data_IF_118072973630
#
_entry.id   IF_118072973630
#
_cell.length_a   1.000
_cell.length_b   1.000
_cell.length_c   1.000
_cell.angle_alpha   90.00
_cell.angle_beta   90.00
_cell.angle_gamma   90.00
#
_symmetry.space_group_name_H-M   'P 1'
#
loop_
_entity.id
_entity.type
_entity.pdbx_description
1 polymer ?
#
# COMPACT_ATOMS: atom_id res chain seq x y z
N UNK A 1 -22.58 -8.46 23.91
CA UNK A 1 -21.80 -7.55 23.64
C UNK A 1 -21.15 -7.82 21.96
N UNK A 2 -20.88 -7.37 20.88
CA UNK A 2 -20.19 -7.64 19.86
C UNK A 2 -18.65 -7.54 20.30
N UNK A 3 -18.17 -8.73 20.20
CA UNK A 3 -16.74 -8.66 20.44
C UNK A 3 -15.78 -7.50 19.72
N UNK A 4 -15.47 -6.70 19.88
CA UNK A 4 -14.00 -5.57 19.28
C UNK A 4 -13.17 -6.09 18.53
N UNK A 5 -13.38 -5.96 17.17
CA UNK A 5 -12.72 -6.45 15.95
C UNK A 5 -11.35 -5.88 15.84
N UNK A 6 -10.49 -6.93 16.35
CA UNK A 6 -8.80 -6.07 16.58
C UNK A 6 -8.23 -6.47 14.63
N UNK A 7 -7.55 -5.41 14.44
CA UNK A 7 -6.83 -6.29 13.47
C UNK A 7 -5.27 -5.99 13.09
N UNK A 8 -4.23 -6.66 12.68
CA UNK A 8 -2.90 -6.59 12.25
C UNK A 8 -3.01 -5.88 11.45
N UNK A 9 -2.14 -4.82 10.91
CA UNK A 9 -1.58 -4.23 9.48
C UNK A 9 -0.50 -4.61 9.39
N UNK A 10 -0.06 -5.39 8.71
CA UNK A 10 1.52 -6.06 8.28
C UNK A 10 2.22 -5.61 6.96
N UNK A 11 3.43 -4.84 6.58
CA UNK A 11 3.94 -4.40 5.55
C UNK A 11 5.47 -5.11 5.63
N UNK A 12 5.47 -5.87 4.88
CA UNK A 12 6.77 -6.68 4.75
C UNK A 12 7.93 -5.51 3.52
N UNK A 13 8.82 -5.06 3.90
CA UNK A 13 9.39 -4.14 2.92
C UNK A 13 10.69 -4.72 2.74
N UNK A 14 11.84 -4.38 1.87
CA UNK A 14 13.02 -5.01 1.75
C UNK A 14 14.26 -4.94 2.49
N UNK A 15 13.30 -4.27 3.97
CA UNK A 15 14.86 -4.17 5.06
C UNK A 15 13.92 -4.44 6.27
N UNK A 16 12.65 -4.75 5.96
CA UNK A 16 12.13 -4.54 7.84
C UNK A 16 10.24 -5.04 7.34
N UNK A 17 10.25 -5.28 8.53
CA UNK A 17 8.80 -6.30 8.58
C UNK A 17 8.14 -4.94 9.66
N UNK A 18 6.84 -4.10 9.50
CA UNK A 18 6.40 -3.17 10.15
C UNK A 18 4.77 -3.48 10.18
N UNK A 19 4.60 -3.61 11.75
CA UNK A 19 3.23 -4.25 12.15
C UNK A 19 2.95 -3.65 13.06
N UNK A 20 1.04 -2.95 12.72
CA UNK A 20 0.61 -2.31 13.53
C UNK A 20 -0.93 -2.85 14.12
N UNK A 21 -1.37 -2.86 15.05
CA UNK A 21 -2.16 -3.10 15.50
C UNK A 21 -3.42 -2.35 16.01
N UNK A 22 -4.67 -2.57 15.57
CA UNK A 22 -5.23 -1.28 15.76
C UNK A 22 -7.04 -2.10 15.97
N UNK A 23 -7.87 -1.35 16.44
CA UNK A 23 -8.83 -1.63 16.73
C UNK A 23 -10.34 -0.10 16.54
N UNK A 24 -11.97 -0.33 15.88
CA UNK A 24 -12.11 1.26 16.44
C UNK A 24 -11.99 2.17 17.62
N UNK A 25 -11.95 3.07 17.68
CA UNK A 25 -12.05 3.65 19.21
C UNK A 25 -13.45 4.05 19.57
N UNK A 26 -13.69 4.24 20.63
CA UNK A 26 -15.14 4.68 21.25
C UNK A 26 -15.14 5.53 20.28
N UNK A 27 -14.93 6.82 20.24
CA UNK A 27 -15.56 7.94 19.30
C UNK A 27 -15.52 7.42 17.92
N UNK A 28 -16.55 7.61 16.83
CA UNK A 28 -16.88 6.61 15.81
C UNK A 28 -16.30 7.60 14.54
N UNK A 29 -15.68 6.86 13.97
CA UNK A 29 -15.16 6.85 12.63
C UNK A 29 -13.31 7.48 13.05
N UNK A 30 -13.00 6.89 14.41
CA UNK A 30 -11.39 6.87 15.00
C UNK A 30 -11.06 5.63 15.08
N UNK A 31 -10.13 5.53 14.54
CA UNK A 31 -8.53 4.28 15.80
C UNK A 31 -8.10 4.02 16.24
N UNK A 32 -7.93 3.40 17.07
CA UNK A 32 -7.30 3.26 18.41
C UNK A 32 -5.69 2.12 17.96
N UNK A 33 -4.57 2.46 18.00
CA UNK A 33 -3.67 1.77 18.06
C UNK A 33 -3.25 0.87 19.38
N UNK A 34 -3.13 -0.23 19.38
CA UNK A 34 -2.92 -0.79 20.29
C UNK A 34 -1.38 -1.57 20.79
N UNK A 35 -0.77 -2.12 19.77
CA UNK A 35 0.53 -2.12 19.97
C UNK A 35 0.98 -2.09 18.27
N UNK A 36 2.74 -1.70 18.16
CA UNK A 36 3.51 -1.69 16.76
C UNK A 36 4.45 -2.66 16.90
N UNK A 37 4.92 -3.07 15.64
CA UNK A 37 6.75 -4.19 16.03
C UNK A 37 7.30 -3.73 14.85
N UNK A 38 8.17 -3.21 14.83
CA UNK A 38 9.80 -2.96 13.92
C UNK A 38 10.48 -4.03 13.91
N UNK A 39 10.84 -5.08 12.71
CA UNK A 39 11.88 -6.32 13.02
C UNK A 39 12.52 -6.00 11.48
N UNK A 40 13.95 -5.47 11.20
CA UNK A 40 14.48 -5.03 10.82
C UNK A 40 15.05 -7.04 10.16
N UNK A 41 15.05 -6.71 8.63
CA UNK A 41 15.55 -8.43 8.39
C UNK A 41 17.35 -8.33 8.83
N UNK A 42 17.54 -9.48 8.51
CA UNK A 42 19.01 -10.34 9.25
C UNK A 42 19.91 -9.50 7.46
N UNK A 43 18.94 -9.22 7.07
CA UNK A 43 19.76 -9.11 5.17
C UNK A 43 18.83 -8.29 4.35
N UNK A 44 19.03 -7.38 3.11
CA UNK A 44 18.30 -6.72 2.24
C UNK A 44 18.00 -7.94 1.97
N UNK A 45 16.42 -8.06 1.72
CA UNK A 45 15.61 -8.87 0.57
C UNK A 45 16.07 -8.83 -1.10
N UNK A 46 16.82 -7.67 -1.09
CA UNK A 46 16.90 -7.17 -2.55
C UNK A 46 18.26 -7.57 -3.05
N UNK A 47 18.85 -7.76 -2.38
CA UNK A 47 20.66 -8.27 -2.08
C UNK A 47 20.71 -9.35 -2.86
N UNK A 48 21.56 -9.25 -3.76
CA UNK A 48 22.21 -10.57 -4.55
C UNK A 48 22.73 -11.14 -3.86
N UNK A 49 22.42 -12.62 -3.87
CA UNK A 49 22.66 -14.05 -2.84
C UNK A 49 21.77 -13.98 -1.76
N UNK A 50 21.12 -13.26 -1.67
CA UNK A 50 19.87 -13.43 -0.01
C UNK A 50 19.07 -14.71 -0.63
N UNK A 51 18.88 -15.22 0.26
CA UNK A 51 17.49 -16.30 0.38
C UNK A 51 16.40 -15.51 0.77
N UNK A 52 15.73 -14.80 0.13
CA UNK A 52 14.56 -13.93 1.07
C UNK A 52 13.49 -14.67 1.49
N UNK A 53 13.03 -16.27 1.26
CA UNK A 53 12.04 -17.01 1.56
C UNK A 53 12.90 -17.18 2.92
N UNK A 54 14.26 -17.64 3.49
CA UNK A 54 14.61 -17.82 4.21
C UNK A 54 14.10 -16.70 5.47
N UNK A 55 14.90 -15.29 5.24
CA UNK A 55 14.83 -14.43 5.70
C UNK A 55 13.39 -13.53 6.30
N UNK A 56 12.54 -13.96 5.08
CA UNK A 56 11.08 -13.83 5.49
C UNK A 56 10.65 -14.80 6.68
N UNK A 57 10.69 -16.01 6.64
CA UNK A 57 10.39 -16.98 7.61
C UNK A 57 11.49 -16.68 9.10
N UNK A 58 12.30 -16.38 9.34
CA UNK A 58 12.82 -15.46 10.17
C UNK A 58 12.61 -14.08 10.55
N UNK A 59 11.97 -13.78 10.14
CA UNK A 59 11.33 -12.24 10.47
C UNK A 59 9.94 -12.41 10.65
N UNK A 60 9.61 -13.04 10.44
CA UNK A 60 7.92 -13.69 10.24
C UNK A 60 7.36 -14.35 12.13
N UNK A 61 8.64 -15.25 11.96
CA UNK A 61 8.14 -16.05 13.37
C UNK A 61 9.31 -15.09 14.34
N UNK A 62 10.16 -13.89 13.90
CA UNK A 62 10.23 -13.46 15.44
C UNK A 62 9.19 -12.54 15.86
N UNK A 63 8.46 -12.09 14.43
CA UNK A 63 7.01 -11.24 14.84
C UNK A 63 6.07 -12.31 15.63
N UNK A 64 5.95 -13.30 15.27
CA UNK A 64 4.76 -14.26 15.85
C UNK A 64 5.55 -14.88 17.30
N UNK A 65 6.27 -14.65 17.49
CA UNK A 65 6.97 -14.62 19.11
C UNK A 65 6.40 -13.62 19.83
N UNK A 66 6.67 -12.58 19.69
CA UNK A 66 6.66 -11.36 19.78
C UNK A 66 5.01 -10.63 20.40
N UNK A 67 4.11 -10.76 19.83
CA UNK A 67 2.88 -10.51 19.44
C UNK A 67 1.70 -11.32 19.38
N UNK A 68 0.57 -11.46 20.02
CA UNK A 68 -0.22 -12.36 19.93
C UNK A 68 -1.40 -11.87 18.76
N UNK A 69 -1.61 -12.51 18.05
CA UNK A 69 -2.18 -12.34 16.49
C UNK A 69 -3.26 -13.18 16.69
N UNK A 70 -3.92 -14.34 17.37
CA UNK A 70 -4.97 -15.27 17.47
C UNK A 70 -6.42 -14.45 18.35
N UNK A 71 -6.92 -14.38 16.95
CA UNK A 71 -8.32 -13.64 16.95
C UNK A 71 -8.35 -13.11 16.50
N UNK A 72 -7.06 -12.23 15.88
CA UNK A 72 -7.06 -10.81 15.20
C UNK A 72 -7.28 -11.23 13.52
N UNK A 73 -7.74 -10.24 13.24
CA UNK A 73 -7.91 -10.02 11.78
C UNK A 73 -6.19 -10.02 11.24
N UNK A 74 -5.98 -10.04 10.07
CA UNK A 74 -4.35 -10.21 9.61
C UNK A 74 -4.62 -9.66 8.02
N UNK A 75 -4.27 -7.83 7.88
CA UNK A 75 -4.07 -7.39 6.66
C UNK A 75 -2.53 -7.50 6.41
N UNK A 76 -1.93 -7.53 4.88
CA UNK A 76 -0.97 -7.79 5.02
C UNK A 76 -0.84 -6.55 3.17
N UNK A 77 0.33 -5.61 2.69
CA UNK A 77 0.51 -5.26 1.90
C UNK A 77 1.35 -6.00 1.12
N UNK A 78 1.41 -5.21 -0.69
CA UNK A 78 2.53 -6.10 -1.31
C UNK A 78 2.73 -4.90 -1.72
N UNK A 79 3.76 -4.81 -2.34
CA UNK A 79 5.02 -3.23 -3.10
C UNK A 79 4.33 -3.13 -4.53
N UNK A 80 3.58 -2.06 -4.23
CA UNK A 80 3.15 -1.02 -5.63
C UNK A 80 3.71 -1.48 -6.93
N UNK A 81 5.02 -2.12 -6.82
CA UNK A 81 5.81 -2.15 -8.07
C UNK A 81 5.32 -3.98 -8.71
N UNK A 82 4.61 -4.43 -7.40
CA UNK A 82 3.98 -5.98 -8.13
C UNK A 82 2.45 -5.50 -8.62
N UNK A 83 1.72 -4.64 -8.36
CA UNK A 83 0.62 -4.69 -8.74
C UNK A 83 0.05 -4.00 -9.57
N UNK A 84 -0.52 -3.57 -10.46
CA UNK A 84 -0.73 -3.16 -11.36
C UNK A 84 -2.42 -2.31 -11.50
N UNK A 85 -2.39 -1.01 -11.44
CA UNK A 85 -3.34 -0.13 -10.97
C UNK A 85 -3.71 0.69 -12.22
N UNK A 86 -5.06 0.97 -12.62
CA UNK A 86 -5.30 2.05 -13.60
C UNK A 86 -6.89 2.47 -12.98
N UNK A 87 -6.85 3.75 -13.34
CA UNK A 87 -7.86 4.66 -13.11
C UNK A 87 -9.12 5.01 -14.53
N UNK A 88 -10.07 5.13 -14.37
CA UNK A 88 -10.58 4.77 -15.76
C UNK A 88 -12.04 5.88 -15.39
N UNK A 89 -12.13 6.93 -15.93
CA UNK A 89 -13.35 7.41 -15.99
C UNK A 89 -14.80 6.21 -17.53
N UNK A 90 -15.50 5.96 -16.75
CA UNK A 90 -16.70 5.19 -17.63
C UNK A 90 -17.27 6.33 -18.20
N UNK A 91 -17.95 5.79 -19.67
CA UNK A 91 -19.38 6.64 -19.99
C UNK A 91 -20.21 6.37 -18.81
N UNK A 92 -21.20 7.44 -19.18
CA UNK A 92 -22.51 6.79 -18.68
C UNK A 92 -23.16 5.68 -19.10
N UNK A 93 -23.69 4.77 -17.77
CA UNK A 93 -23.57 3.43 -17.63
C UNK A 93 -24.41 3.09 -16.51
N UNK A 94 -25.29 2.00 -16.52
CA UNK A 94 -26.09 1.60 -15.81
C UNK A 94 -25.15 0.91 -14.68
N UNK A 95 -25.28 0.69 -13.31
CA UNK A 95 -24.89 0.71 -12.05
C UNK A 95 -24.13 -0.66 -12.24
N UNK A 96 -25.23 -1.36 -12.58
CA UNK A 96 -25.32 -3.20 -12.87
C UNK A 96 -24.30 -4.01 -14.07
N UNK A 97 -24.19 -2.92 -14.99
CA UNK A 97 -23.42 -3.66 -16.21
C UNK A 97 -21.59 -2.59 -15.97
N UNK A 98 -21.20 -2.23 -14.87
CA UNK A 98 -20.47 -1.67 -14.74
C UNK A 98 -19.15 -3.08 -14.54
N UNK A 99 -19.48 -4.07 -13.30
CA UNK A 99 -18.66 -5.17 -13.41
C UNK A 99 -18.27 -6.01 -15.07
N UNK A 100 -19.15 -5.74 -16.01
CA UNK A 100 -19.16 -6.30 -16.97
C UNK A 100 -18.29 -5.82 -18.22
N UNK A 101 -18.45 -3.86 -18.22
CA UNK A 101 -17.53 -2.93 -18.44
C UNK A 101 -16.24 -3.42 -18.09
N UNK A 102 -16.09 -3.26 -16.93
CA UNK A 102 -14.78 -3.43 -16.40
C UNK A 102 -13.79 -5.01 -16.46
N UNK A 103 -14.80 -5.81 -16.71
CA UNK A 103 -14.18 -6.88 -17.32
C UNK A 103 -13.80 -7.00 -18.45
N UNK A 104 -14.25 -6.45 -19.37
CA UNK A 104 -14.20 -5.91 -20.92
C UNK A 104 -13.00 -5.03 -20.98
N UNK A 105 -12.59 -3.91 -20.22
CA UNK A 105 -11.48 -3.39 -20.63
C UNK A 105 -10.63 -3.59 -19.76
N UNK A 106 -10.15 -4.48 -18.54
CA UNK A 106 -9.34 -5.27 -18.09
C UNK A 106 -8.60 -6.05 -18.97
N UNK A 107 -9.41 -6.94 -20.34
CA UNK A 107 -8.86 -7.40 -21.16
C UNK A 107 -8.27 -7.03 -22.04
N UNK A 108 -8.08 -6.00 -22.54
CA UNK A 108 -8.01 -4.56 -23.58
C UNK A 108 -6.29 -4.31 -22.82
N UNK A 109 -6.43 -3.94 -21.47
CA UNK A 109 -5.83 -2.98 -20.90
C UNK A 109 -4.35 -3.97 -20.42
N UNK A 110 -5.01 -5.14 -19.52
CA UNK A 110 -3.66 -5.94 -19.00
C UNK A 110 -2.98 -7.07 -20.45
N UNK A 111 -1.76 -6.55 -19.46
CA UNK A 111 -0.88 -7.13 -20.86
C UNK A 111 -0.29 -8.65 -20.31
N UNK A 112 -1.40 -9.14 -19.76
CA UNK A 112 -1.40 -10.70 -19.66
C UNK A 112 -2.66 -11.18 -19.40
N UNK A 113 -2.99 -12.54 -19.11
CA UNK A 113 -4.25 -12.98 -19.58
C UNK A 113 -5.19 -13.16 -18.22
N UNK A 114 -6.46 -13.02 -18.31
CA UNK A 114 -7.18 -12.28 -16.66
C UNK A 114 -7.11 -13.49 -16.28
N UNK A 115 -6.86 -15.01 -16.33
CA UNK A 115 -6.53 -16.28 -15.64
C UNK A 115 -4.70 -16.11 -15.37
N UNK A 116 -3.81 -15.93 -15.25
CA UNK A 116 -3.07 -15.26 -14.73
C UNK A 116 -2.70 -14.20 -13.69
N UNK A 117 -3.98 -13.71 -13.76
CA UNK A 117 -4.21 -12.74 -12.72
C UNK A 117 -4.72 -12.62 -11.32
N UNK A 118 -5.28 -12.14 -10.47
CA UNK A 118 -5.87 -11.57 -9.20
C UNK A 118 -6.70 -10.05 -9.67
N UNK A 119 -7.72 -10.13 -9.99
CA UNK A 119 -8.10 -8.70 -10.66
C UNK A 119 -9.61 -8.30 -10.05
N UNK A 120 -9.53 -7.15 -9.17
CA UNK A 120 -10.62 -6.80 -8.93
C UNK A 120 -10.68 -5.23 -8.96
N UNK A 121 -11.85 -4.27 -8.85
CA UNK A 121 -12.06 -2.93 -9.11
C UNK A 121 -13.00 -2.40 -7.99
N UNK A 122 -12.65 -1.13 -8.29
CA UNK A 122 -13.14 -0.10 -7.11
C UNK A 122 -14.30 0.77 -7.56
N UNK A 123 -15.64 1.61 -7.98
CA UNK A 123 -16.51 2.53 -8.36
C UNK A 123 -15.22 3.61 -7.26
N UNK A 124 -15.21 5.17 -7.46
CA UNK A 124 -14.55 5.86 -6.49
C UNK A 124 -15.52 6.89 -6.36
N UNK A 125 -15.85 7.27 -7.78
CA UNK A 125 -17.56 8.02 -7.85
C UNK A 125 -18.64 7.43 -6.99
N UNK A 126 -18.84 8.02 -5.61
CA UNK A 126 -20.37 7.57 -4.92
C UNK A 126 -21.59 7.39 -6.04
N UNK A 127 -22.62 6.18 -5.79
CA UNK A 127 -23.57 6.32 -6.48
C UNK A 127 -24.62 7.08 -5.83
N UNK A 128 -25.19 7.85 -6.94
CA UNK A 128 -25.99 8.77 -6.89
C UNK A 128 -27.32 7.94 -6.51
N UNK A 129 -27.60 8.26 -4.93
CA UNK A 129 -28.41 7.03 -4.17
C UNK A 129 -30.16 7.12 -4.63
N UNK A 130 -30.10 8.55 -5.45
CA UNK A 130 -32.12 8.62 -6.15
C UNK A 130 -32.27 8.11 -7.35
N UNK A 131 -31.32 7.52 -8.56
CA UNK A 131 -31.34 7.41 -9.61
C UNK A 131 -32.58 6.22 -9.20
N UNK A 132 -33.47 6.42 -10.48
CA UNK A 132 -34.15 5.02 -10.71
C UNK A 132 -33.28 3.56 -11.33
N UNK A 133 -33.78 2.05 -10.91
CA UNK A 133 -32.90 1.35 -11.74
C UNK A 133 -32.23 0.94 -12.73
N UNK A 134 -32.86 2.18 -13.89
CA UNK A 134 -32.35 1.95 -14.84
C UNK A 134 -31.53 3.62 -15.27
N UNK A 135 -31.66 4.56 -14.47
CA UNK A 135 -30.46 5.86 -14.23
C UNK A 135 -29.13 5.20 -14.78
N UNK A 136 -28.49 5.87 -15.62
CA UNK A 136 -26.90 6.08 -16.27
C UNK A 136 -26.18 7.02 -15.26
N UNK A 137 -25.16 6.79 -14.52
CA UNK A 137 -24.06 7.32 -14.01
C UNK A 137 -22.76 7.45 -14.59
N UNK A 138 -22.21 8.82 -13.94
CA UNK A 138 -20.92 8.89 -14.63
C UNK A 138 -20.09 8.20 -13.11
N UNK A 139 -19.04 7.18 -13.67
CA UNK A 139 -18.48 6.32 -12.59
C UNK A 139 -16.96 6.51 -13.16
N UNK A 140 -16.00 6.92 -12.33
CA UNK A 140 -14.19 6.66 -12.13
C UNK A 140 -14.28 5.70 -11.39
N UNK A 141 -13.67 4.42 -11.93
CA UNK A 141 -13.48 2.46 -11.61
C UNK A 141 -11.91 3.43 -11.48
N UNK A 142 -10.94 2.52 -10.33
CA UNK A 142 -9.85 1.95 -10.13
C UNK A 142 -10.27 0.63 -10.07
N UNK A 143 -9.23 0.08 -11.10
CA UNK A 143 -9.04 -1.24 -11.40
C UNK A 143 -7.48 -1.83 -11.04
N UNK A 144 -7.48 -3.08 -10.52
CA UNK A 144 -6.05 -3.12 -9.82
C UNK A 144 -5.88 -4.88 -10.01
N UNK A 145 -4.85 -5.05 -10.70
CA UNK A 145 -4.30 -6.56 -10.51
C UNK A 145 -3.23 -6.93 -10.17
N UNK A 146 -2.73 -8.24 -10.00
CA UNK A 146 -1.65 -8.69 -9.15
C UNK A 146 -1.66 -10.20 -10.10
N UNK A 147 -0.47 -10.35 -10.48
CA UNK A 147 0.03 -11.86 -10.77
C UNK A 147 -0.24 -12.90 -9.82
N UNK A 148 -1.14 -14.10 -10.36
CA UNK A 148 -1.00 -15.37 -9.35
C UNK A 148 0.08 -15.68 -8.41
N UNK A 149 1.02 -16.08 -9.50
CA UNK A 149 2.66 -16.27 -9.01
C UNK A 149 3.18 -15.68 -7.72
N UNK A 150 3.13 -13.62 -8.38
CA UNK A 150 3.49 -12.88 -7.18
C UNK A 150 2.49 -13.04 -6.05
N UNK A 151 1.24 -12.74 -6.24
CA UNK A 151 0.51 -13.04 -4.95
C UNK A 151 1.08 -14.24 -4.03
N UNK A 152 1.02 -15.46 -4.62
CA UNK A 152 1.82 -16.73 -4.02
C UNK A 152 2.67 -16.57 -3.25
N UNK A 153 4.03 -16.16 -4.14
CA UNK A 153 4.99 -15.77 -3.38
C UNK A 153 5.13 -14.97 -2.01
N UNK A 154 4.01 -13.78 -1.89
CA UNK A 154 3.91 -13.07 -1.13
C UNK A 154 3.63 -13.53 0.06
N UNK A 155 2.46 -14.28 -0.22
CA UNK A 155 1.63 -15.47 0.98
C UNK A 155 1.95 -16.71 2.00
N UNK A 156 2.98 -16.87 0.86
CA UNK A 156 3.56 -18.14 1.08
C UNK A 156 4.70 -18.28 2.67
N UNK A 157 5.38 -16.87 2.48
CA UNK A 157 5.98 -16.86 4.62
C UNK A 157 5.00 -16.96 5.41
N UNK A 158 3.56 -16.54 5.04
CA UNK A 158 2.28 -16.81 6.32
C UNK A 158 1.91 -17.72 6.74
N UNK A 159 1.76 -18.71 5.30
CA UNK A 159 1.47 -19.80 5.41
C UNK A 159 2.29 -20.64 5.84
N UNK A 160 3.31 -21.02 5.36
CA UNK A 160 4.33 -21.69 6.23
C UNK A 160 4.08 -21.70 7.55
N UNK A 161 3.79 -20.12 8.23
CA UNK A 161 3.91 -20.30 9.87
C UNK A 161 2.49 -20.61 10.29
N UNK A 162 1.47 -20.87 9.50
CA UNK A 162 0.34 -21.15 9.61
C UNK A 162 -0.52 -20.06 10.23
N UNK A 163 -0.32 -18.71 9.42
CA UNK A 163 -0.98 -17.08 9.65
C UNK A 163 -1.91 -17.49 8.66
N UNK A 164 -3.47 -17.04 8.90
CA UNK A 164 -4.49 -16.92 7.93
C UNK A 164 -4.35 -15.98 7.64
N UNK A 165 -4.45 -14.73 5.90
CA UNK A 165 -4.70 -13.78 5.97
C UNK A 165 -6.24 -13.47 5.50
N UNK A 166 -6.18 -12.42 5.83
CA UNK A 166 -8.03 -12.17 5.99
C UNK A 166 -8.01 -10.73 4.54
N UNK A 167 -6.81 -10.16 4.62
CA UNK A 167 -6.93 -9.26 3.35
C UNK A 167 -5.58 -9.02 2.83
N UNK A 168 -5.11 -8.76 1.47
CA UNK A 168 -4.26 -8.21 1.04
C UNK A 168 -4.34 -6.82 -0.01
N UNK A 169 -3.82 -6.05 0.37
CA UNK A 169 -4.19 -4.92 -0.31
C UNK A 169 -2.41 -4.17 -0.97
N UNK A 170 -2.37 -3.72 -1.98
CA UNK A 170 -1.49 -2.78 -2.52
C UNK A 170 -1.27 -1.90 -1.88
N UNK A 171 0.25 -1.89 -1.51
CA UNK A 171 0.38 -0.52 -0.43
C UNK A 171 0.31 0.77 -0.42
N UNK A 172 0.67 1.56 -2.20
CA UNK A 172 0.17 2.60 -2.48
C UNK A 172 -1.81 3.09 -2.35
N UNK A 173 -2.42 1.68 -2.24
CA UNK A 173 -3.75 1.53 -2.11
C UNK A 173 -3.64 1.73 -0.27
N UNK A 174 -3.16 0.65 -0.05
CA UNK A 174 -3.03 1.15 1.78
C UNK A 174 -2.88 2.76 2.11
N UNK A 175 -1.82 3.50 1.32
CA UNK A 175 -1.02 4.63 1.64
C UNK A 175 -2.57 5.27 1.69
N UNK A 176 -3.22 5.32 0.35
CA UNK A 176 -3.94 6.17 -0.18
C UNK A 176 -5.19 6.17 0.90
N UNK A 177 -6.01 4.52 0.88
CA UNK A 177 -7.23 4.87 2.41
C UNK A 177 -6.22 5.66 3.74
N UNK A 178 -5.38 5.81 4.58
CA UNK A 178 -4.55 5.98 5.31
C UNK A 178 -4.84 7.65 5.18
N UNK A 179 -4.15 8.02 3.82
CA UNK A 179 -4.03 9.81 4.22
C UNK A 179 -5.53 10.37 3.79
N UNK A 180 -6.55 9.44 2.96
CA UNK A 180 -7.91 9.83 3.06
C UNK A 180 -9.13 9.84 4.61
N UNK A 181 -8.32 8.50 5.31
CA UNK A 181 -9.14 8.35 6.46
C UNK A 181 -8.48 9.44 7.88
N UNK A 182 -7.45 9.88 7.70
CA UNK A 182 -6.42 10.87 8.92
C UNK A 182 -6.19 12.25 8.60
N UNK A 183 -5.84 11.87 7.01
CA UNK A 183 -5.08 13.33 6.94
C UNK A 183 -5.59 14.65 5.80
N UNK A 184 -7.36 13.60 5.18
CA UNK A 184 -7.87 14.83 4.27
C UNK A 184 -8.82 15.27 5.25
N UNK A 185 -9.93 16.30 5.50
CA UNK A 185 -10.93 16.90 6.18
C UNK A 185 -11.83 16.05 5.55
N UNK A 186 -13.04 15.64 6.31
CA UNK A 186 -14.17 14.99 6.05
C UNK A 186 -15.34 15.91 4.97
N UNK A 187 -15.75 14.77 4.32
CA UNK A 187 -16.45 15.44 3.05
C UNK A 187 -17.50 16.45 3.19
N UNK A 188 -17.76 17.41 2.65
CA UNK A 188 -18.33 18.75 2.88
C UNK A 188 -20.11 17.74 3.37
N UNK A 189 -20.69 18.29 4.15
CA UNK A 189 -22.04 17.62 4.29
C UNK A 189 -22.79 18.08 3.03
N UNK A 190 -23.94 17.74 2.79
CA UNK A 190 -25.01 17.56 1.54
C UNK A 190 -25.27 19.01 1.66
N UNK A 191 -25.24 19.44 0.96
CA UNK A 191 -25.96 21.13 0.69
C UNK A 191 -24.80 22.09 0.97
N UNK A 192 -23.63 21.63 1.59
CA UNK A 192 -22.89 22.80 1.30
C UNK A 192 -22.08 23.43 -0.04
N UNK A 193 -22.90 24.30 -0.31
CA UNK A 193 -21.89 25.16 -1.94
C UNK A 193 -20.55 25.66 -1.02
N UNK A 194 -19.46 24.38 -1.77
CA UNK A 194 -18.06 24.90 -1.39
C UNK A 194 -17.80 24.65 -2.50
N UNK A 195 -17.76 25.84 -3.23
CA UNK A 195 -16.52 26.59 -4.27
C UNK A 195 -15.63 25.98 -4.99
N UNK A 196 -14.71 26.11 -3.74
CA UNK A 196 -13.21 25.84 -4.00
C UNK A 196 -13.04 23.72 -4.00
N UNK A 197 -12.31 24.15 -4.43
CA UNK A 197 -11.54 22.58 -5.37
C UNK A 197 -10.79 22.00 -4.01
N UNK A 198 -11.05 20.95 -3.67
CA UNK A 198 -10.44 20.46 -2.42
C UNK A 198 -9.09 20.31 -2.71
N UNK A 199 -8.13 20.92 -1.90
CA UNK A 199 -6.51 20.59 -2.02
C UNK A 199 -6.32 19.16 -2.17
N UNK A 200 -5.33 18.88 -2.86
CA UNK A 200 -4.79 17.72 -3.16
C UNK A 200 -3.62 17.33 -2.06
N UNK A 201 -3.39 16.28 -1.81
CA UNK A 201 -1.91 16.07 -1.18
C UNK A 201 -1.05 15.06 -1.62
N UNK A 202 0.14 15.72 -1.39
CA UNK A 202 0.97 14.54 -1.98
C UNK A 202 1.29 13.60 -1.27
N UNK A 203 1.86 12.05 -1.60
CA UNK A 203 2.01 11.67 -0.05
C UNK A 203 3.21 11.06 -0.91
N UNK A 204 4.67 10.70 -0.12
CA UNK A 204 6.01 9.96 -1.17
C UNK A 204 6.37 8.84 -0.02
N UNK A 205 5.74 7.32 -0.48
CA UNK A 205 6.59 6.32 0.40
C UNK A 205 7.96 6.43 -0.20
N UNK A 206 8.87 6.74 0.53
CA UNK A 206 10.42 6.49 -0.07
C UNK A 206 10.81 4.89 1.05
N UNK A 207 10.51 3.84 0.18
CA UNK A 207 11.22 2.40 0.45
C UNK A 207 12.95 2.51 0.13
N UNK A 208 13.12 0.58 0.17
CA UNK A 208 14.40 0.47 0.13
C UNK A 208 14.87 1.16 -1.69
N UNK A 209 14.20 0.32 -2.78
CA UNK A 209 14.28 -0.14 -3.87
C UNK A 209 13.49 1.10 -4.96
N UNK A 210 12.83 1.36 -4.42
CA UNK A 210 11.04 2.31 -4.79
C UNK A 210 10.35 3.36 -4.04
N UNK A 211 10.11 4.15 -4.91
CA UNK A 211 8.82 4.91 -4.18
C UNK A 211 7.50 4.82 -4.76
N UNK A 212 7.01 4.79 -4.01
CA UNK A 212 5.20 4.85 -4.16
C UNK A 212 4.74 6.19 -3.95
N UNK A 213 4.49 7.03 -4.98
CA UNK A 213 3.45 8.27 -5.16
C UNK A 213 2.14 8.07 -4.78
N UNK A 214 1.35 8.92 -4.22
CA UNK A 214 0.01 8.70 -4.18
C UNK A 214 -0.33 10.65 -4.30
N UNK A 215 -1.14 10.67 -4.99
CA UNK A 215 -2.01 12.22 -5.15
C UNK A 215 -3.16 11.83 -4.94
N UNK A 216 -3.98 12.74 -4.23
CA UNK A 216 -5.70 12.57 -3.88
C UNK A 216 -6.09 14.08 -3.13
N UNK A 217 -7.27 14.30 -3.56
CA UNK A 217 -8.13 15.26 -2.74
C UNK A 217 -9.32 14.37 -1.96
N UNK A 218 -9.39 13.06 -1.45
CA UNK A 218 -10.23 12.30 -1.07
C UNK A 218 -11.29 11.54 -2.27
N UNK A 219 -11.99 12.49 -3.35
CA UNK A 219 -12.45 12.31 -4.74
C UNK A 219 -11.93 11.73 -5.50
N UNK A 220 -10.56 11.94 -5.75
CA UNK A 220 -9.64 11.56 -6.98
C UNK A 220 -8.60 10.73 -6.27
N UNK A 221 -7.44 9.91 -7.16
CA UNK A 221 -6.18 9.44 -6.85
C UNK A 221 -5.57 9.34 -8.35
N UNK A 222 -4.16 9.80 -7.98
CA UNK A 222 -3.42 9.46 -8.51
C UNK A 222 -2.65 8.52 -7.98
N UNK A 223 -1.62 7.64 -8.59
CA UNK A 223 -0.58 6.52 -8.22
C UNK A 223 0.70 6.14 -9.14
N UNK A 224 1.92 6.40 -8.22
CA UNK A 224 2.55 5.66 -9.39
C UNK A 224 4.03 5.25 -8.68
N UNK A 225 4.03 4.36 -8.95
CA UNK A 225 5.39 3.78 -9.02
C UNK A 225 6.64 3.99 -9.06
N UNK A 226 7.66 4.84 -8.75
CA UNK A 226 9.11 5.07 -9.20
C UNK A 226 10.26 4.46 -8.43
N UNK A 227 10.99 3.34 -9.50
CA UNK A 227 11.91 2.56 -9.14
C UNK A 227 13.34 3.56 -8.59
N UNK A 228 13.30 4.74 -8.02
CA UNK A 228 13.81 5.19 -7.22
C UNK A 228 14.01 5.19 -5.55
N UNK A 229 14.35 4.79 -4.87
CA UNK A 229 14.19 4.27 -3.33
C UNK A 229 15.64 4.94 -2.52
N UNK A 230 15.97 4.48 -1.47
CA UNK A 230 17.06 4.39 -0.63
C UNK A 230 18.18 4.19 -1.35
N UNK A 231 18.32 2.99 -1.35
CA UNK A 231 19.42 2.50 -2.18
C UNK A 231 20.34 3.09 -3.30
N UNK A 232 19.18 4.03 -4.07
CA UNK A 232 19.77 4.42 -5.02
C UNK A 232 20.91 5.97 -4.64
N UNK A 233 20.03 6.50 -3.57
CA UNK A 233 20.96 7.98 -2.22
C UNK A 233 22.00 6.57 -1.88
N UNK A 234 22.00 5.83 -1.59
CA UNK A 234 23.52 4.97 -0.91
C UNK A 234 24.43 4.67 -2.74
N UNK A 235 23.87 4.26 -2.92
CA UNK A 235 24.67 4.11 -4.62
C UNK A 235 25.47 5.28 -5.09
N UNK A 236 24.93 6.27 -5.13
CA UNK A 236 24.85 7.56 -5.56
C UNK A 236 26.49 7.92 -4.52
N UNK A 237 26.08 8.00 -3.17
CA UNK A 237 27.68 8.14 -2.21
C UNK A 237 28.16 7.03 -2.34
N UNK A 238 28.27 6.17 -2.53
CA UNK A 238 28.98 4.75 -3.00
C UNK A 238 30.22 5.40 -3.99
N UNK A 239 29.67 5.94 -5.42
CA UNK A 239 30.23 6.57 -6.33
C UNK A 239 30.91 7.87 -6.21
N UNK A 240 30.41 8.96 -6.15
CA UNK A 240 30.69 10.27 -5.43
C UNK A 240 32.11 10.57 -4.56
N UNK A 241 31.96 9.46 -3.04
CA UNK A 241 32.70 9.33 -2.10
C UNK A 241 33.59 8.03 -2.26
N UNK A 242 33.53 7.62 -3.41
CA UNK A 242 34.05 6.55 -3.48
C UNK A 242 34.15 5.37 -2.18
N UNK A 243 33.20 5.05 -1.50
CA UNK A 243 33.11 4.65 -0.21
C UNK A 243 32.30 2.94 -0.63
N UNK A 244 32.48 2.09 0.37
CA UNK A 244 31.93 0.92 0.42
C UNK A 244 30.17 1.20 0.47
N UNK A 245 29.48 0.32 0.21
CA UNK A 245 27.94 0.52 0.69
C UNK A 245 27.77 0.60 2.08
N UNK A 246 28.68 -0.18 2.59
CA UNK A 246 28.36 -0.42 3.81
C UNK A 246 28.30 1.21 4.80
N UNK A 247 29.52 1.93 4.44
CA UNK A 247 30.06 2.70 4.95
C UNK A 247 28.96 4.34 4.47
N UNK A 248 28.82 4.17 3.21
CA UNK A 248 27.24 5.02 2.58
C UNK A 248 26.30 5.15 3.21
N UNK A 249 25.77 3.54 3.37
CA UNK A 249 24.72 3.37 3.96
C UNK A 249 24.45 4.12 5.43
N UNK A 250 25.79 3.92 5.94
CA UNK A 250 25.72 4.77 7.72
C UNK A 250 25.93 6.17 7.58
N UNK A 251 26.84 6.88 6.62
CA UNK A 251 26.62 7.97 6.30
C UNK A 251 25.47 8.86 6.05
N UNK A 252 24.60 8.11 4.98
CA UNK A 252 23.23 8.56 4.68
C UNK A 252 22.25 8.65 5.91
N UNK A 253 22.36 7.59 6.73
CA UNK A 253 21.53 7.65 8.21
C UNK A 253 21.69 8.54 9.28
N UNK A 254 23.44 8.84 9.36
CA UNK A 254 23.71 9.57 10.26
C UNK A 254 23.79 11.12 9.66
N UNK A 255 23.55 11.25 8.61
CA UNK A 255 23.87 12.65 7.77
C UNK A 255 24.05 14.30 8.94
N UNK A 256 23.31 14.10 9.62
CA UNK A 256 23.18 14.80 10.58
C UNK A 256 23.98 15.53 11.33
N UNK A 257 24.64 14.18 12.15
CA UNK A 257 25.85 14.05 12.83
C UNK A 257 26.95 14.30 12.21
N UNK A 258 27.54 14.37 10.93
CA UNK A 258 28.78 14.93 10.32
C UNK A 258 28.45 16.83 10.02
N UNK A 259 28.53 17.44 10.64
CA UNK A 259 28.36 19.26 10.82
C UNK A 259 29.91 19.31 10.34
N UNK A 260 31.09 18.07 9.86
CA UNK A 260 32.23 18.33 9.65
C UNK A 260 32.41 18.15 7.60
N UNK A 261 31.15 18.01 7.22
CA UNK A 261 31.16 17.59 5.88
C UNK A 261 31.81 19.07 4.85
N UNK A 262 30.83 20.30 5.60
CA UNK A 262 30.87 22.07 4.76
C UNK A 262 32.41 22.24 5.02
N UNK A 263 33.31 21.31 5.09
CA UNK A 263 34.70 22.23 5.36
C UNK A 263 36.02 21.66 4.54
N UNK A 264 35.72 21.15 3.76
CA UNK A 264 36.32 20.03 2.76
C UNK A 264 36.00 20.32 1.22
#
# INVERSE_FOLDING_TARGET
MAKIQTVWGIDIGNTSLKALRCQPAEEPGKIEALACDFIEHSKVLSQPGTNAAEVLAETLQTFLSRNVTKGDRIAISVAGQSTISRFLPLPPVNPKKIPDVIRYEAKQWLPFDLNDVIFDFQPLSKPVQDSDDDALVDATVGMFAIKRDVASKALAPYFSQSVDIDSIQSSPIALYNFVAFDQLPPPPAEGAEDDSSPESLITLCIGTDATDVVITNGETIWIRNIPLGGNSFTKALTRELQLTFSKAEYLKRNITISKDVEEQ
#
